data_IF_844544267728
#
_entry.id   IF_844544267728
#
_cell.length_a   1.000
_cell.length_b   1.000
_cell.length_c   1.000
_cell.angle_alpha   90.00
_cell.angle_beta   90.00
_cell.angle_gamma   90.00
#
_symmetry.space_group_name_H-M   'P 1'
#
loop_
_entity.id
_entity.type
_entity.pdbx_description
1 polymer ?
#
# COMPACT_ATOMS: atom_id res chain seq x y z
N UNK A 1 -25.39 11.00 15.49
CA UNK A 1 -24.72 10.36 14.50
C UNK A 1 -25.77 9.18 13.66
N UNK A 2 -25.91 8.86 12.67
CA UNK A 2 -26.33 8.07 11.73
C UNK A 2 -25.26 6.91 10.93
N UNK A 3 -25.79 5.56 11.09
CA UNK A 3 -24.78 4.61 10.94
C UNK A 3 -25.22 3.73 10.17
N UNK A 4 -24.47 3.41 8.95
CA UNK A 4 -24.26 2.55 7.62
C UNK A 4 -23.77 1.78 7.63
N UNK A 5 -24.05 0.27 7.66
CA UNK A 5 -23.48 -0.80 7.83
C UNK A 5 -22.99 -0.75 5.96
N UNK A 6 -21.21 -1.18 5.89
CA UNK A 6 -21.08 -1.57 4.62
C UNK A 6 -21.31 -3.19 4.53
N UNK A 7 -21.70 -3.34 3.57
CA UNK A 7 -21.82 -4.20 2.33
C UNK A 7 -21.61 -4.73 1.20
N UNK A 8 -21.84 -5.94 0.63
CA UNK A 8 -21.63 -6.18 -0.18
C UNK A 8 -22.11 -5.67 -1.18
N UNK A 9 -22.40 -4.89 -2.54
CA UNK A 9 -23.44 -4.18 -3.32
C UNK A 9 -23.97 -2.86 -2.95
N UNK A 10 -24.11 -2.18 -2.06
CA UNK A 10 -24.07 -0.93 -1.33
C UNK A 10 -23.18 0.24 -1.22
N UNK A 11 -22.06 -0.09 -1.60
CA UNK A 11 -20.95 0.91 -2.02
C UNK A 11 -21.18 2.47 -3.10
N UNK A 12 -22.18 2.26 -3.64
CA UNK A 12 -22.34 3.36 -4.64
C UNK A 12 -23.64 4.19 -3.59
N UNK A 13 -24.39 3.50 -2.91
CA UNK A 13 -25.05 4.48 -2.00
C UNK A 13 -24.34 4.78 -0.61
N UNK A 14 -23.64 4.16 -0.31
CA UNK A 14 -22.52 4.76 0.93
C UNK A 14 -21.79 5.74 0.61
N UNK A 15 -21.54 5.61 -1.14
CA UNK A 15 -20.79 6.83 -1.43
C UNK A 15 -21.52 8.05 -1.55
N UNK A 16 -22.76 7.87 -2.16
CA UNK A 16 -23.85 9.18 -2.85
C UNK A 16 -24.34 9.52 -0.72
N UNK A 17 -24.68 8.90 -0.12
CA UNK A 17 -25.37 9.64 1.62
C UNK A 17 -23.79 10.19 2.20
N UNK A 18 -22.50 9.55 1.89
CA UNK A 18 -21.41 10.56 2.43
C UNK A 18 -20.90 11.81 1.72
N UNK A 19 -20.62 11.53 0.53
CA UNK A 19 -21.23 13.00 -0.06
C UNK A 19 -22.06 14.24 0.21
N UNK A 20 -23.68 13.51 0.49
CA UNK A 20 -24.36 14.76 1.01
C UNK A 20 -24.20 14.96 1.87
N UNK A 21 -23.63 14.10 3.09
CA UNK A 21 -23.43 15.21 4.50
C UNK A 21 -21.92 15.71 4.41
N UNK A 22 -20.85 15.32 3.53
CA UNK A 22 -19.67 16.22 3.31
C UNK A 22 -19.78 17.72 3.15
N UNK A 23 -21.18 17.44 1.70
CA UNK A 23 -21.13 18.52 1.01
C UNK A 23 -22.38 19.56 2.03
N UNK A 24 -22.99 19.08 3.48
CA UNK A 24 -23.42 20.09 4.55
C UNK A 24 -22.67 20.50 5.28
N UNK A 25 -21.21 20.07 5.16
CA UNK A 25 -20.04 20.36 6.34
C UNK A 25 -20.23 19.29 7.20
N UNK A 26 -20.73 18.33 7.17
CA UNK A 26 -20.67 17.27 7.97
C UNK A 26 -19.48 16.53 8.59
N UNK A 27 -19.24 15.46 9.65
CA UNK A 27 -18.32 15.05 9.75
C UNK A 27 -18.40 13.41 9.38
N UNK A 28 -17.41 12.47 8.85
CA UNK A 28 -17.78 11.50 8.63
C UNK A 28 -17.05 10.89 9.15
N UNK A 29 -17.45 9.35 10.13
CA UNK A 29 -16.41 8.14 10.38
C UNK A 29 -16.32 7.35 9.31
N UNK A 30 -15.46 7.09 8.77
CA UNK A 30 -14.99 6.34 7.23
C UNK A 30 -13.79 5.37 7.42
N UNK A 31 -14.64 3.86 7.05
CA UNK A 31 -13.19 2.52 6.76
C UNK A 31 -12.55 2.87 5.91
N UNK A 32 -11.30 3.00 6.14
CA UNK A 32 -9.95 3.08 4.93
C UNK A 32 -9.34 1.43 5.06
N UNK A 33 -8.21 1.54 4.30
CA UNK A 33 -7.41 0.51 4.42
C UNK A 33 -6.89 0.32 5.02
N UNK A 34 -6.49 0.79 6.24
CA UNK A 34 -5.60 0.84 7.38
C UNK A 34 -6.42 0.36 8.59
N UNK A 35 -7.18 1.87 9.27
CA UNK A 35 -8.35 1.66 10.30
C UNK A 35 -8.92 2.70 9.75
N UNK A 36 -9.96 3.09 10.92
CA UNK A 36 -11.34 3.74 10.64
C UNK A 36 -10.58 5.34 10.54
N UNK A 37 -11.42 6.25 9.99
CA UNK A 37 -10.89 7.57 9.66
C UNK A 37 -11.95 8.37 10.09
N UNK A 38 -11.47 9.92 10.18
CA UNK A 38 -12.35 11.06 10.24
C UNK A 38 -12.34 11.93 8.91
N UNK A 39 -13.76 11.82 8.42
CA UNK A 39 -13.52 12.46 7.11
C UNK A 39 -14.33 14.20 6.98
N UNK A 40 -13.98 15.63 6.46
CA UNK A 40 -14.15 16.35 6.17
C UNK A 40 -13.99 16.88 5.03
N UNK A 41 -14.63 17.70 4.94
CA UNK A 41 -14.71 18.79 3.98
C UNK A 41 -12.87 19.63 4.07
N UNK A 42 -11.66 19.14 3.91
CA UNK A 42 -10.62 20.19 3.44
C UNK A 42 -10.87 21.76 3.22
N UNK A 43 -11.74 22.20 2.75
CA UNK A 43 -11.68 23.47 2.34
C UNK A 43 -12.80 24.32 3.34
N UNK A 44 -13.85 23.13 3.94
CA UNK A 44 -14.82 23.91 4.52
C UNK A 44 -14.30 24.14 6.32
N UNK A 45 -14.45 25.63 6.79
CA UNK A 45 -14.07 26.43 7.67
C UNK A 45 -14.97 25.57 9.03
N UNK A 46 -16.11 25.54 8.88
CA UNK A 46 -17.21 24.42 9.52
C UNK A 46 -17.32 22.92 9.93
N UNK A 47 -16.95 22.05 8.88
CA UNK A 47 -16.25 20.93 9.05
C UNK A 47 -15.02 20.66 10.14
N UNK A 48 -14.18 21.61 9.73
CA UNK A 48 -12.74 21.51 10.31
C UNK A 48 -12.99 21.88 11.79
N UNK A 49 -13.54 22.99 11.96
CA UNK A 49 -14.26 22.88 13.52
C UNK A 49 -14.42 21.91 14.08
N UNK A 50 -15.62 21.19 13.57
CA UNK A 50 -16.21 19.76 14.18
C UNK A 50 -15.57 19.22 13.90
N UNK A 51 -13.79 18.67 13.26
CA UNK A 51 -13.17 17.48 13.26
C UNK A 51 -12.14 17.95 14.69
N UNK A 52 -11.68 19.26 14.32
CA UNK A 52 -10.88 19.48 15.72
C UNK A 52 -11.33 19.29 17.03
N UNK A 53 -12.52 19.71 17.42
CA UNK A 53 -13.11 19.61 18.14
C UNK A 53 -13.44 18.37 18.97
N UNK A 54 -13.69 17.14 17.98
CA UNK A 54 -13.84 15.81 17.84
C UNK A 54 -12.75 15.43 18.57
N UNK A 55 -11.33 15.80 17.61
CA UNK A 55 -9.90 15.26 17.73
C UNK A 55 -9.66 16.16 19.21
N UNK A 56 -9.69 17.04 20.35
CA UNK A 56 -9.21 17.32 21.13
C UNK A 56 -7.74 17.82 20.55
N UNK A 57 -7.63 18.28 19.64
CA UNK A 57 -6.05 18.56 19.09
C UNK A 57 -5.81 19.77 19.19
N UNK A 58 -4.21 19.28 19.82
CA UNK A 58 -3.89 21.17 20.18
C UNK A 58 -3.35 21.80 18.79
N UNK A 59 -3.40 23.02 18.54
CA UNK A 59 -3.02 24.04 17.70
C UNK A 59 -1.44 23.21 16.84
N UNK A 60 -1.10 23.45 15.53
CA UNK A 60 -0.22 23.06 15.06
C UNK A 60 0.19 21.43 14.29
N UNK A 61 -0.72 20.93 15.41
CA UNK A 61 -0.55 19.56 14.54
C UNK A 61 -1.42 19.14 13.48
N UNK A 62 -0.34 18.77 12.20
CA UNK A 62 -0.78 18.94 10.76
C UNK A 62 -2.11 17.91 10.53
N UNK A 63 -2.86 18.04 9.68
CA UNK A 63 -4.01 16.83 9.18
C UNK A 63 -3.44 16.71 7.65
N UNK A 64 -2.58 15.37 7.11
CA UNK A 64 -2.89 15.27 5.64
C UNK A 64 -4.47 15.21 5.11
N UNK A 65 -4.24 15.23 3.62
CA UNK A 65 -5.80 15.39 2.73
C UNK A 65 -5.45 14.28 1.69
N UNK A 66 -6.70 13.83 1.46
CA UNK A 66 -7.35 12.98 0.37
C UNK A 66 -7.34 13.26 -0.65
N UNK A 67 -6.76 13.33 -1.51
CA UNK A 67 -6.90 13.62 -3.31
C UNK A 67 -7.44 12.52 -4.18
N UNK A 68 -7.90 12.40 -5.19
CA UNK A 68 -8.54 11.74 -6.46
C UNK A 68 -7.81 11.43 -7.60
N UNK A 69 -6.92 12.36 -7.72
CA UNK A 69 -5.73 11.88 -8.29
C UNK A 69 -4.67 12.98 -8.76
N UNK A 70 -3.71 13.36 -10.10
CA UNK A 70 -2.73 13.89 -10.26
C UNK A 70 -3.74 15.58 -10.55
N UNK A 71 -4.73 15.61 -11.01
CA UNK A 71 -5.42 17.02 -10.73
C UNK A 71 -5.64 17.84 -10.00
N UNK A 72 -6.47 17.09 -8.83
CA UNK A 72 -6.64 17.36 -7.93
C UNK A 72 -5.03 17.92 -6.85
N UNK A 73 -4.13 16.81 -6.80
CA UNK A 73 -3.06 16.97 -6.00
C UNK A 73 -2.11 18.27 -6.72
N UNK A 74 -2.06 18.25 -7.76
CA UNK A 74 -1.20 20.02 -8.02
C UNK A 74 -1.70 20.97 -8.15
N UNK A 75 -2.97 21.13 -7.45
CA UNK A 75 -4.17 22.42 -6.93
C UNK A 75 -3.50 22.46 -6.00
N UNK A 76 -3.08 21.51 -4.76
CA UNK A 76 -3.17 21.44 -3.26
C UNK A 76 -1.91 22.06 -3.49
N UNK A 77 -0.94 21.15 -4.06
CA UNK A 77 0.88 21.81 -3.72
C UNK A 77 1.69 22.00 -4.65
N UNK A 78 2.59 22.36 -4.66
CA UNK A 78 3.80 22.75 -5.08
C UNK A 78 5.10 21.23 -5.61
N UNK A 79 5.15 21.11 -7.04
CA UNK A 79 5.99 20.20 -7.28
C UNK A 79 6.69 20.67 -7.98
N UNK A 80 8.50 20.14 -7.49
CA UNK A 80 9.19 20.68 -8.01
C UNK A 80 9.44 19.65 -9.76
N UNK A 81 10.20 19.95 -10.49
CA UNK A 81 10.73 18.64 -12.13
C UNK A 81 11.05 17.79 -11.24
N UNK A 82 12.18 18.09 -10.20
CA UNK A 82 13.05 16.76 -9.46
C UNK A 82 12.22 15.74 -8.32
N UNK A 83 10.96 16.19 -7.88
CA UNK A 83 10.08 15.40 -7.37
C UNK A 83 8.83 14.58 -8.13
N UNK A 84 8.64 14.78 -9.39
CA UNK A 84 7.83 14.17 -10.06
C UNK A 84 7.96 13.11 -10.16
N UNK A 85 9.22 12.23 -10.33
CA UNK A 85 9.50 10.84 -10.56
C UNK A 85 9.34 10.25 -9.68
N UNK A 86 9.86 10.47 -8.38
CA UNK A 86 9.88 9.83 -7.06
C UNK A 86 8.21 10.20 -6.42
N UNK A 87 7.31 10.93 -7.16
CA UNK A 87 5.70 11.41 -6.97
C UNK A 87 5.21 10.08 -7.50
N UNK A 88 5.49 10.05 -8.54
CA UNK A 88 5.04 8.89 -9.37
C UNK A 88 5.03 7.39 -9.25
N UNK A 89 6.48 7.18 -8.91
CA UNK A 89 7.03 5.51 -8.16
C UNK A 89 5.87 5.82 -6.69
N UNK A 90 6.23 6.56 -6.20
CA UNK A 90 5.38 6.25 -4.75
C UNK A 90 3.90 6.52 -4.42
N UNK A 91 2.78 7.18 -5.67
CA UNK A 91 1.78 7.18 -5.67
C UNK A 91 1.25 6.95 -6.98
N UNK A 92 -0.40 6.44 -7.02
CA UNK A 92 -0.99 6.07 -5.71
C UNK A 92 -0.15 4.52 -4.98
N UNK A 93 -0.23 5.36 -3.50
CA UNK A 93 0.00 4.11 -2.37
C UNK A 93 -0.32 4.08 -1.06
N UNK A 94 0.32 3.77 -0.54
CA UNK A 94 0.35 3.54 1.02
C UNK A 94 1.27 5.04 1.67
N UNK A 95 1.75 5.88 1.19
CA UNK A 95 2.46 7.07 1.18
C UNK A 95 1.85 8.09 2.02
N UNK A 96 2.31 9.10 2.35
CA UNK A 96 1.70 10.50 2.63
C UNK A 96 2.88 11.44 2.44
N UNK A 97 2.61 12.05 1.88
CA UNK A 97 3.93 12.86 0.86
C UNK A 97 3.77 14.42 1.73
N UNK A 98 4.62 14.97 2.01
CA UNK A 98 4.37 16.75 2.36
C UNK A 98 5.44 17.39 1.32
N UNK A 99 4.44 17.92 1.06
CA UNK A 99 5.14 19.60 0.04
C UNK A 99 4.35 20.72 0.13
N UNK A 100 5.38 22.00 -0.41
CA UNK A 100 4.74 22.88 0.06
C UNK A 100 2.99 23.16 0.04
N UNK A 101 2.66 24.20 0.52
CA UNK A 101 0.82 23.69 0.01
C UNK A 101 0.82 24.70 -0.72
N UNK A 102 -0.26 25.23 -1.90
CA UNK A 102 -0.66 26.42 -2.38
C UNK A 102 -2.11 27.16 -1.45
N UNK A 103 -1.89 26.72 -0.24
CA UNK A 103 -2.94 26.90 0.80
C UNK A 103 -4.36 27.08 0.24
N UNK A 104 -4.83 26.17 -0.95
CA UNK A 104 -6.64 25.70 -1.12
C UNK A 104 -6.95 25.39 0.03
N UNK A 105 -6.34 24.91 1.19
CA UNK A 105 -7.56 24.17 2.24
C UNK A 105 -7.49 24.99 3.55
N UNK A 106 -7.97 24.72 4.45
CA UNK A 106 -8.04 25.69 5.75
C UNK A 106 -6.73 25.64 6.45
N UNK A 107 -6.67 26.43 6.77
CA UNK A 107 -4.91 26.75 7.32
C UNK A 107 -4.62 25.82 8.33
N UNK A 108 -5.47 25.68 9.05
CA UNK A 108 -5.61 24.52 10.58
C UNK A 108 -4.68 23.46 10.02
N UNK A 109 -5.14 22.57 8.82
CA UNK A 109 -4.21 21.73 8.14
C UNK A 109 -3.15 22.07 7.68
N UNK A 110 -2.49 22.87 7.72
CA UNK A 110 -0.77 22.50 7.32
C UNK A 110 -0.65 23.09 8.30
N UNK A 111 1.37 22.63 8.09
CA UNK A 111 2.43 22.97 9.06
C UNK A 111 2.51 24.70 9.23
N UNK A 112 2.96 25.21 10.02
CA UNK A 112 3.50 26.05 10.28
C UNK A 112 4.67 26.81 9.44
N UNK A 113 5.10 25.65 8.43
CA UNK A 113 6.06 25.79 7.26
C UNK A 113 5.56 25.95 6.29
N UNK A 114 4.18 26.27 6.05
CA UNK A 114 3.45 26.40 4.53
C UNK A 114 3.40 25.55 4.33
N UNK A 115 3.34 23.95 4.97
CA UNK A 115 3.45 22.49 4.41
C UNK A 115 2.34 22.01 3.92
N UNK A 116 1.84 21.01 3.12
CA UNK A 116 1.02 20.45 3.42
C UNK A 116 0.76 18.55 3.19
N UNK A 117 0.10 17.77 3.68
CA UNK A 117 0.09 16.20 3.24
C UNK A 117 -0.80 16.03 2.91
N UNK A 118 -0.17 15.30 1.62
CA UNK A 118 -1.14 14.59 0.99
C UNK A 118 -1.27 13.02 0.84
N UNK A 119 -2.30 12.74 0.47
CA UNK A 119 -2.55 11.13 0.04
C UNK A 119 -3.06 10.58 -0.91
N UNK A 120 -2.67 10.13 -1.43
CA UNK A 120 -3.58 9.46 -3.08
C UNK A 120 -3.31 7.94 -2.93
N UNK A 121 -4.78 7.35 -2.58
CA UNK A 121 -4.47 5.94 -2.03
C UNK A 121 -5.08 5.20 -3.08
N UNK A 122 -4.67 3.68 -3.38
CA UNK A 122 -5.44 3.24 -4.07
C UNK A 122 -6.22 2.24 -3.52
N UNK A 123 -6.97 2.90 -2.30
CA UNK A 123 -8.37 2.24 -1.70
C UNK A 123 -9.19 2.60 -2.40
N UNK A 124 -9.91 1.51 -2.92
CA UNK A 124 -11.52 1.77 -4.01
C UNK A 124 -12.61 3.11 -3.31
N UNK A 125 -12.89 2.54 -2.23
CA UNK A 125 -14.17 3.15 -1.89
C UNK A 125 -14.00 4.51 -1.61
N UNK A 126 -12.74 4.78 -0.95
CA UNK A 126 -12.20 6.20 -0.48
C UNK A 126 -11.69 7.07 -1.41
N UNK A 127 -11.29 6.63 -2.67
CA UNK A 127 -10.81 6.93 -4.00
C UNK A 127 -12.43 7.60 -5.00
N UNK A 128 -13.46 6.54 -4.81
CA UNK A 128 -14.18 6.80 -5.41
C UNK A 128 -15.19 8.01 -4.55
N UNK A 129 -15.25 7.90 -3.44
CA UNK A 129 -15.77 9.20 -2.73
C UNK A 129 -15.27 10.29 -2.76
N UNK A 130 -14.00 10.35 -3.02
CA UNK A 130 -13.16 11.92 -3.13
C UNK A 130 -13.60 12.15 -4.75
N UNK A 131 -13.38 11.30 -5.41
CA UNK A 131 -13.85 12.34 -7.07
C UNK A 131 -14.98 12.39 -6.66
N UNK A 132 -16.48 11.49 -6.12
CA UNK A 132 -17.68 11.99 -6.37
C UNK A 132 -18.05 12.95 -5.56
N UNK A 133 -17.19 13.37 -4.68
CA UNK A 133 -16.90 14.65 -3.64
C UNK A 133 -16.67 15.93 -4.70
N UNK A 134 -15.55 15.71 -5.28
CA UNK A 134 -14.96 16.50 -6.10
C UNK A 134 -14.39 17.42 -5.44
N UNK A 135 -13.69 17.39 -4.07
CA UNK A 135 -12.73 18.15 -3.47
C UNK A 135 -12.10 17.34 -2.55
N UNK A 136 -10.67 17.71 -1.63
CA UNK A 136 -10.26 16.87 -0.68
C UNK A 136 -10.57 17.26 0.21
N UNK A 137 -10.15 15.41 1.31
CA UNK A 137 -10.94 15.32 2.28
C UNK A 137 -9.74 15.21 3.06
N UNK A 138 -10.23 15.36 4.30
CA UNK A 138 -8.98 15.06 5.43
C UNK A 138 -8.87 13.68 5.77
N UNK A 139 -7.67 13.78 5.84
CA UNK A 139 -7.23 11.99 6.06
C UNK A 139 -6.61 11.74 7.10
N UNK A 140 -7.35 11.84 8.81
CA UNK A 140 -7.24 11.31 9.74
C UNK A 140 -7.14 10.27 10.60
N UNK A 141 -6.96 9.45 11.07
CA UNK A 141 -7.84 8.05 12.11
C UNK A 141 -8.58 9.26 13.15
N UNK A 142 -9.68 7.90 13.14
CA UNK A 142 -10.78 8.15 14.02
C UNK A 142 -10.12 7.60 15.51
N UNK A 143 -9.72 8.34 15.98
CA UNK A 143 -9.12 8.62 17.12
C UNK A 143 -8.92 10.17 18.24
N UNK A 144 -9.23 9.96 19.34
CA UNK A 144 -8.73 11.12 20.23
C UNK A 144 -7.32 11.92 20.29
N UNK A 145 -6.83 12.77 20.04
CA UNK A 145 -5.63 13.29 20.37
C UNK A 145 -4.18 12.27 20.58
N UNK A 146 -3.33 11.99 20.21
CA UNK A 146 -2.74 11.10 21.24
C UNK A 146 -3.01 9.55 21.84
N UNK A 147 -4.22 8.73 20.87
CA UNK A 147 -4.72 7.97 21.66
C UNK A 147 -3.92 6.53 20.77
N UNK A 148 -4.23 5.36 20.86
CA UNK A 148 -4.28 4.54 19.54
C UNK A 148 -5.63 4.69 18.04
N UNK A 149 -5.55 4.16 17.22
CA UNK A 149 -6.27 4.47 15.89
C UNK A 149 -7.06 3.12 16.28
N UNK A 150 -8.24 3.11 15.92
CA UNK A 150 -9.33 1.99 15.90
C UNK A 150 -9.85 1.59 14.64
N UNK A 151 -9.90 0.08 14.99
CA UNK A 151 -10.27 -0.76 13.87
C UNK A 151 -11.72 -1.47 13.98
N UNK A 152 -12.58 -1.14 14.84
CA UNK A 152 -13.51 -1.19 15.15
C UNK A 152 -14.16 0.24 15.33
N UNK A 153 -15.81 0.19 14.77
CA UNK A 153 -16.50 1.27 15.08
C UNK A 153 -16.84 1.34 16.81
N UNK A 154 -17.33 0.18 16.93
CA UNK A 154 -17.69 0.24 17.90
C UNK A 154 -16.82 0.60 19.48
N UNK A 155 -15.59 0.43 18.97
CA UNK A 155 -14.41 0.81 19.84
C UNK A 155 -13.98 2.48 20.09
N UNK A 156 -14.24 3.06 19.00
CA UNK A 156 -14.24 4.52 18.77
C UNK A 156 -15.62 4.68 19.62
N UNK A 157 -16.91 4.44 18.97
CA UNK A 157 -17.92 5.21 20.01
C UNK A 157 -17.71 5.28 21.17
N UNK A 158 -17.29 4.23 21.98
CA UNK A 158 -17.19 3.97 23.41
C UNK A 158 -16.27 5.17 24.04
N UNK A 159 -15.05 5.69 23.02
CA UNK A 159 -14.36 6.65 23.77
C UNK A 159 -14.55 7.96 23.40
N UNK A 160 -16.00 8.31 22.78
CA UNK A 160 -16.52 9.27 22.60
C UNK A 160 -17.46 9.60 23.28
N UNK A 161 -17.31 11.22 24.29
CA UNK A 161 -18.25 11.90 25.38
C UNK A 161 -19.77 11.94 24.24
N UNK A 162 -20.84 12.22 25.15
CA UNK A 162 -22.00 12.33 24.46
C UNK A 162 -22.28 13.60 22.88
N UNK A 163 -21.27 15.12 23.98
CA UNK A 163 -21.06 16.14 23.11
C UNK A 163 -20.04 15.54 21.67
N UNK A 164 -19.43 15.23 21.95
CA UNK A 164 -18.36 14.71 20.68
C UNK A 164 -19.03 13.38 19.44
N UNK A 165 -20.27 12.86 20.27
CA UNK A 165 -20.78 11.86 19.33
C UNK A 165 -21.71 12.95 18.40
N UNK A 166 -22.41 14.00 19.20
CA UNK A 166 -23.04 14.75 18.49
C UNK A 166 -22.58 15.53 17.61
N UNK A 167 -21.09 15.58 17.25
CA UNK A 167 -20.45 16.44 16.12
C UNK A 167 -20.28 15.58 15.23
N UNK A 168 -20.46 14.06 15.08
CA UNK A 168 -20.04 12.96 13.75
C UNK A 168 -21.67 12.73 13.43
N UNK A 169 -21.70 13.23 12.02
CA UNK A 169 -23.19 13.10 11.27
C UNK A 169 -23.34 11.76 11.54
N UNK A 170 -22.37 11.09 10.26
CA UNK A 170 -22.33 9.73 10.12
C UNK A 170 -21.25 8.74 10.03
N UNK A 171 -21.36 7.58 10.55
CA UNK A 171 -20.30 6.39 10.53
C UNK A 171 -20.89 5.94 9.81
N UNK A 172 -19.65 4.79 9.03
CA UNK A 172 -20.12 3.75 7.97
C UNK A 172 -19.22 2.94 8.82
N UNK A 173 -19.82 1.16 8.99
CA UNK A 173 -19.17 0.54 9.90
C UNK A 173 -19.36 -0.92 8.89
N UNK A 174 -18.03 -0.91 8.65
CA UNK A 174 -17.07 -2.22 8.12
C UNK A 174 -17.38 -2.91 8.68
N UNK A 175 -17.67 -3.41 10.18
CA UNK A 175 -16.90 -4.52 11.04
C UNK A 175 -15.23 -4.15 11.39
N UNK A 176 -14.30 -5.24 11.89
CA UNK A 176 -13.59 -5.44 12.00
C UNK A 176 -12.51 -5.21 10.68
N UNK A 177 -11.67 -4.18 11.07
CA UNK A 177 -10.68 -3.46 9.76
C UNK A 177 -9.24 -4.22 10.25
N UNK A 178 -8.64 -4.70 8.61
CA UNK A 178 -7.48 -5.42 9.14
C UNK A 178 -6.28 -4.66 9.73
N UNK A 179 -5.53 -4.98 10.47
CA UNK A 179 -4.44 -4.15 11.09
C UNK A 179 -3.06 -3.87 10.38
N UNK A 180 -3.11 -2.93 9.86
CA UNK A 180 -2.68 -2.14 8.43
C UNK A 180 -1.54 -1.47 9.53
N UNK A 181 -0.24 -1.09 9.55
CA UNK A 181 0.46 -0.10 9.88
C UNK A 181 -0.32 1.41 8.85
N UNK A 182 0.28 2.34 9.56
CA UNK A 182 0.14 3.62 8.78
C UNK A 182 0.83 3.61 7.99
N UNK A 183 0.47 4.83 7.08
CA UNK A 183 1.27 5.17 5.54
C UNK A 183 2.52 5.58 6.17
N UNK A 184 3.85 5.12 5.10
CA UNK A 184 4.97 6.22 5.19
C UNK A 184 4.79 7.32 5.38
N UNK A 185 5.57 8.34 6.01
CA UNK A 185 5.51 9.37 5.70
C UNK A 185 6.89 9.93 5.52
N UNK A 186 7.09 10.59 3.95
CA UNK A 186 7.81 11.20 3.25
C UNK A 186 7.88 12.65 3.20
N UNK A 187 8.94 13.40 3.27
CA UNK A 187 9.00 14.45 3.31
C UNK A 187 9.85 15.10 2.35
N UNK A 188 9.17 15.51 1.08
CA UNK A 188 9.49 15.88 -0.36
C UNK A 188 9.66 17.83 -0.20
N UNK A 189 9.30 18.63 0.92
CA UNK A 189 9.53 19.60 1.06
C UNK A 189 10.93 20.32 0.18
N UNK A 190 11.96 19.39 -0.03
CA UNK A 190 13.65 20.06 -0.47
C UNK A 190 13.54 18.83 -1.27
N UNK A 191 14.80 18.97 -2.14
CA UNK A 191 15.32 18.60 -2.76
C UNK A 191 15.70 16.66 -2.61
N UNK A 192 16.19 16.93 -1.10
CA UNK A 192 16.41 15.74 -0.74
C UNK A 192 15.13 15.33 -0.15
N UNK A 193 14.60 13.83 -0.38
CA UNK A 193 13.33 12.89 0.43
C UNK A 193 13.90 12.61 1.82
N UNK A 194 13.42 12.97 2.45
CA UNK A 194 13.29 12.88 3.93
C UNK A 194 12.34 11.75 4.70
N UNK A 195 12.11 10.42 5.39
CA UNK A 195 11.51 9.97 5.81
C UNK A 195 11.16 10.37 7.38
N UNK A 196 9.93 10.97 7.47
CA UNK A 196 9.56 11.30 8.38
C UNK A 196 8.78 10.04 9.59
N UNK A 197 8.75 9.00 8.77
CA UNK A 197 7.97 7.89 9.69
C UNK A 197 7.80 6.73 8.93
N UNK A 198 7.87 5.45 9.19
CA UNK A 198 7.51 4.33 8.18
C UNK A 198 6.75 3.51 8.36
N UNK A 199 6.31 3.26 7.86
CA UNK A 199 4.93 2.05 7.39
C UNK A 199 4.80 1.18 6.34
N UNK A 200 3.62 0.60 6.78
CA UNK A 200 3.92 -0.87 6.03
C UNK A 200 4.68 -1.23 4.83
N UNK A 201 4.83 -0.13 3.82
CA UNK A 201 5.93 -0.52 3.18
C UNK A 201 6.93 0.44 3.09
N UNK A 202 8.13 0.06 3.49
CA UNK A 202 9.26 0.04 2.82
C UNK A 202 9.48 -0.30 1.94
N UNK A 203 9.45 0.64 0.76
CA UNK A 203 10.67 0.46 -0.58
C UNK A 203 12.05 0.68 -0.02
N UNK A 204 12.62 -0.77 0.59
CA UNK A 204 13.36 -1.01 1.21
C UNK A 204 14.82 -0.87 0.06
N UNK A 205 15.10 -0.93 -0.93
CA UNK A 205 16.13 -1.16 -1.58
C UNK A 205 15.88 -1.03 -3.12
N UNK A 206 16.18 0.15 -4.16
CA UNK A 206 16.16 0.09 -5.44
C UNK A 206 17.65 -0.36 -6.19
N UNK A 207 17.61 -1.00 -7.27
CA UNK A 207 18.45 -1.71 -8.24
C UNK A 207 18.73 -1.10 -9.81
N UNK A 208 19.56 -0.78 -10.26
CA UNK A 208 19.38 -0.45 -11.98
C UNK A 208 20.37 -1.72 -12.38
N UNK A 209 19.72 -2.27 -13.19
CA UNK A 209 20.40 -3.28 -14.23
C UNK A 209 20.86 -3.11 -15.85
N UNK A 210 21.84 -3.07 -16.20
CA UNK A 210 21.93 -2.99 -17.63
C UNK A 210 22.34 -3.91 -18.21
N UNK A 211 22.26 -5.23 -17.36
CA UNK A 211 22.29 -6.57 -18.25
C UNK A 211 21.58 -7.67 -17.62
N UNK A 212 21.37 -8.44 -18.07
CA UNK A 212 21.00 -9.86 -18.14
C UNK A 212 22.06 -10.56 -16.58
N UNK A 213 23.05 -10.47 -17.34
CA UNK A 213 24.43 -10.82 -16.01
C UNK A 213 24.44 -10.09 -14.93
N UNK A 214 24.02 -8.90 -14.75
CA UNK A 214 23.54 -7.84 -14.09
C UNK A 214 22.61 -8.03 -12.93
N UNK A 215 21.20 -8.45 -13.40
CA UNK A 215 19.89 -8.95 -13.25
C UNK A 215 20.17 -10.07 -12.16
N UNK A 216 20.91 -10.88 -12.93
CA UNK A 216 21.35 -12.34 -11.93
C UNK A 216 22.07 -12.02 -10.54
N UNK A 217 22.56 -10.83 -10.96
CA UNK A 217 23.97 -10.44 -9.80
C UNK A 217 23.11 -9.89 -8.70
N UNK A 218 22.05 -9.15 -8.98
CA UNK A 218 21.49 -8.32 -8.10
C UNK A 218 20.46 -9.47 -7.66
N UNK A 219 20.27 -10.36 -8.13
CA UNK A 219 18.89 -11.06 -7.73
C UNK A 219 19.69 -12.38 -6.55
N UNK A 220 20.92 -12.48 -6.92
CA UNK A 220 21.78 -13.32 -5.81
C UNK A 220 21.91 -12.37 -4.72
N UNK A 221 22.61 -11.23 -5.13
CA UNK A 221 22.54 -10.56 -4.02
C UNK A 221 21.34 -10.12 -2.90
N UNK A 222 20.44 -9.91 -3.36
CA UNK A 222 18.74 -10.41 -2.49
C UNK A 222 18.67 -11.38 -1.88
N UNK A 223 19.22 -13.01 -2.55
CA UNK A 223 18.85 -13.87 -2.17
C UNK A 223 19.50 -14.20 -0.79
N UNK A 224 21.02 -13.81 -0.67
CA UNK A 224 22.04 -13.96 0.16
C UNK A 224 21.80 -12.78 1.13
N UNK A 225 21.44 -11.91 1.01
CA UNK A 225 20.71 -11.13 2.47
C UNK A 225 19.98 -11.91 2.85
N UNK A 226 19.04 -12.81 2.28
CA UNK A 226 17.56 -12.72 2.65
C UNK A 226 17.82 -14.42 3.17
N UNK A 227 18.47 -15.45 2.98
CA UNK A 227 18.67 -16.32 2.83
C UNK A 227 18.73 -17.38 4.23
N UNK A 228 19.22 -16.26 5.24
CA UNK A 228 19.13 -16.65 7.09
C UNK A 228 18.18 -16.86 7.26
N UNK A 229 17.06 -15.96 7.00
CA UNK A 229 15.70 -15.65 7.52
C UNK A 229 14.68 -16.69 7.70
N UNK A 230 15.45 -18.40 7.12
CA UNK A 230 14.14 -18.90 6.53
C UNK A 230 14.54 -20.55 7.62
N UNK A 231 15.04 -19.84 8.38
CA UNK A 231 14.79 -21.31 9.37
C UNK A 231 13.44 -22.11 9.92
N UNK A 232 12.50 -20.76 9.77
CA UNK A 232 11.37 -21.02 10.38
C UNK A 232 10.01 -20.77 9.85
N UNK A 233 10.43 -20.50 8.41
CA UNK A 233 9.24 -20.30 7.79
C UNK A 233 9.86 -20.32 6.21
N UNK A 234 9.27 -20.78 5.28
CA UNK A 234 9.12 -20.65 3.24
C UNK A 234 9.73 -19.16 2.92
N UNK A 235 10.65 -19.51 2.28
CA UNK A 235 10.81 -17.78 1.48
C UNK A 235 9.85 -17.85 0.39
N UNK A 236 9.44 -16.59 0.02
CA UNK A 236 9.02 -16.90 -1.07
C UNK A 236 9.30 -15.56 -1.94
N UNK A 237 9.96 -15.27 -3.01
CA UNK A 237 9.79 -14.16 -4.18
C UNK A 237 8.62 -14.42 -4.92
N UNK A 238 7.93 -12.85 -5.12
CA UNK A 238 6.73 -12.41 -5.77
C UNK A 238 7.34 -11.36 -6.69
N UNK A 239 7.05 -11.69 -7.84
CA UNK A 239 8.04 -11.22 -8.70
C UNK A 239 7.16 -10.78 -10.03
N UNK A 240 6.94 -9.14 -10.12
CA UNK A 240 5.79 -8.20 -11.05
C UNK A 240 6.71 -7.32 -11.59
N UNK A 241 6.06 -7.64 -12.82
CA UNK A 241 6.39 -6.64 -14.58
C UNK A 241 6.33 -7.31 -15.70
N UNK A 242 6.37 -6.14 -16.65
CA UNK A 242 5.79 -6.67 -18.03
C UNK A 242 6.44 -7.71 -18.82
N UNK A 243 5.77 -8.72 -20.07
CA UNK A 243 6.52 -9.44 -20.60
C UNK A 243 8.11 -8.65 -21.37
N UNK A 244 8.91 -9.62 -21.05
CA UNK A 244 10.44 -9.11 -21.13
C UNK A 244 10.90 -8.46 -20.37
N UNK A 245 10.46 -8.02 -19.16
CA UNK A 245 11.44 -7.28 -18.31
C UNK A 245 12.26 -7.93 -17.32
N UNK A 246 12.34 -9.04 -17.42
CA UNK A 246 13.48 -9.89 -16.92
C UNK A 246 13.73 -10.95 -15.29
N UNK A 247 12.17 -11.18 -15.20
CA UNK A 247 11.49 -12.18 -13.99
C UNK A 247 12.09 -13.37 -14.06
N UNK A 248 12.00 -14.08 -15.32
CA UNK A 248 12.84 -15.33 -15.48
C UNK A 248 14.36 -15.29 -15.44
N UNK A 249 15.05 -14.33 -15.68
CA UNK A 249 16.30 -13.97 -15.93
C UNK A 249 16.83 -14.18 -14.11
N UNK A 250 15.50 -13.08 -13.66
CA UNK A 250 15.91 -13.00 -11.55
C UNK A 250 16.17 -14.57 -11.19
N UNK A 251 14.73 -15.00 -11.45
CA UNK A 251 14.66 -16.36 -10.70
C UNK A 251 16.53 -17.36 -11.29
N UNK A 252 16.37 -17.32 -12.73
CA UNK A 252 17.56 -17.99 -13.23
C UNK A 252 18.81 -17.64 -12.23
N UNK A 253 19.14 -16.08 -12.21
CA UNK A 253 20.43 -15.94 -10.92
C UNK A 253 20.18 -16.72 -9.84
N UNK A 254 19.51 -17.03 -9.05
CA UNK A 254 19.02 -17.60 -7.54
C UNK A 254 19.42 -18.89 -8.31
N UNK A 255 18.70 -19.30 -8.79
CA UNK A 255 18.87 -21.21 -9.63
C UNK A 255 19.95 -21.72 -10.09
N UNK A 256 20.96 -21.39 -10.54
CA UNK A 256 22.53 -20.80 -10.86
C UNK A 256 23.09 -21.19 -9.67
N UNK A 257 23.24 -20.51 -8.80
CA UNK A 257 23.81 -20.30 -7.40
C UNK A 257 23.74 -21.55 -6.51
N UNK A 258 21.92 -21.78 -6.61
CA UNK A 258 21.36 -23.03 -5.69
C UNK A 258 21.76 -24.74 -6.56
N UNK A 259 22.71 -24.13 -7.90
CA UNK A 259 23.05 -25.56 -8.62
C UNK A 259 22.03 -26.24 -9.54
N UNK A 260 21.17 -25.11 -10.06
CA UNK A 260 19.89 -25.37 -10.98
C UNK A 260 20.59 -25.36 -12.20
N UNK A 261 21.16 -26.07 -13.41
CA UNK A 261 21.15 -25.68 -14.79
C UNK A 261 19.47 -25.73 -15.40
N UNK A 262 19.80 -24.31 -15.89
CA UNK A 262 18.76 -24.11 -17.12
C UNK A 262 17.13 -23.57 -16.26
N UNK A 263 17.29 -23.30 -15.25
CA UNK A 263 15.83 -23.07 -15.13
C UNK A 263 14.54 -22.25 -16.67
N UNK A 264 13.94 -23.04 -16.58
CA UNK A 264 12.95 -22.92 -17.83
C UNK A 264 11.18 -22.05 -17.13
N UNK A 265 10.75 -20.49 -17.91
CA UNK A 265 9.59 -20.48 -17.34
C UNK A 265 8.45 -21.85 -17.65
N UNK A 266 7.82 -21.89 -16.68
CA UNK A 266 6.85 -22.48 -16.90
C UNK A 266 5.29 -21.98 -17.40
N UNK A 267 5.48 -21.37 -18.64
CA UNK A 267 4.77 -20.69 -19.83
C UNK A 267 3.80 -21.60 -19.88
N UNK A 268 3.81 -22.64 -20.04
CA UNK A 268 2.57 -23.57 -20.10
C UNK A 268 2.48 -25.07 -19.31
N UNK A 269 3.05 -24.76 -18.04
CA UNK A 269 2.47 -25.76 -16.77
C UNK A 269 2.51 -24.61 -15.78
N UNK A 270 1.87 -25.12 -15.11
CA UNK A 270 1.27 -24.62 -13.91
C UNK A 270 2.92 -24.00 -12.87
N UNK A 271 3.51 -24.79 -12.44
CA UNK A 271 4.74 -24.81 -11.81
C UNK A 271 6.08 -26.02 -12.07
N UNK A 272 7.32 -25.48 -12.04
CA UNK A 272 8.41 -26.09 -11.82
C UNK A 272 8.97 -26.65 -10.17
N UNK A 273 9.75 -27.83 -10.26
CA UNK A 273 10.41 -27.87 -8.90
C UNK A 273 11.07 -28.80 -9.56
N UNK A 274 12.33 -27.79 -8.31
CA UNK A 274 13.79 -28.29 -8.36
C UNK A 274 14.13 -28.70 -7.26
N UNK A 275 14.21 -29.82 -6.53
CA UNK A 275 15.32 -30.78 -5.48
C UNK A 275 16.44 -30.32 -5.13
N UNK A 276 16.84 -29.27 -4.04
CA UNK A 276 18.04 -28.92 -3.89
C UNK A 276 18.76 -29.08 -3.08
N UNK A 277 20.37 -29.81 -3.24
CA UNK A 277 20.83 -29.93 -2.42
C UNK A 277 21.77 -28.73 -1.56
N UNK A 278 21.09 -27.95 -0.69
CA UNK A 278 21.68 -26.49 0.08
C UNK A 278 21.16 -26.63 1.44
N UNK A 279 22.09 -25.41 2.15
CA UNK A 279 22.22 -25.79 3.67
C UNK A 279 20.91 -25.41 4.00
N UNK A 280 20.03 -24.41 3.22
CA UNK A 280 18.70 -23.65 3.92
C UNK A 280 17.64 -23.99 3.22
N UNK A 281 17.69 -24.52 2.24
CA UNK A 281 16.51 -24.92 0.97
C UNK A 281 16.51 -26.43 0.74
N UNK A 282 15.63 -27.15 1.00
CA UNK A 282 15.01 -28.50 0.36
C UNK A 282 14.98 -28.51 -1.75
N UNK A 283 14.02 -27.40 -1.70
CA UNK A 283 13.44 -27.39 -3.12
C UNK A 283 12.87 -25.81 -3.49
N UNK A 284 13.52 -25.43 -4.87
CA UNK A 284 12.91 -24.17 -5.27
C UNK A 284 11.55 -24.83 -6.27
N UNK A 285 10.36 -23.92 -5.86
CA UNK A 285 8.80 -24.24 -6.81
C UNK A 285 9.03 -22.98 -7.29
N UNK A 286 9.19 -22.98 -8.67
CA UNK A 286 8.88 -21.93 -9.62
C UNK A 286 7.41 -22.22 -9.84
N UNK A 287 6.80 -20.75 -10.09
CA UNK A 287 5.55 -20.40 -10.42
C UNK A 287 5.56 -19.60 -11.98
N UNK A 288 4.58 -19.92 -12.97
CA UNK A 288 4.53 -18.70 -14.26
C UNK A 288 2.92 -18.39 -13.85
N UNK A 289 2.44 -17.37 -13.15
CA UNK A 289 1.08 -16.50 -13.16
C UNK A 289 0.42 -16.57 -14.55
N UNK A 290 1.10 -16.11 -16.14
CA UNK A 290 0.55 -15.36 -16.75
C UNK A 290 -0.48 -16.09 -17.49
N UNK A 291 -1.05 -17.18 -17.22
CA UNK A 291 -2.32 -17.94 -17.59
C UNK A 291 -3.38 -18.05 -17.15
N UNK A 292 -3.08 -17.54 -15.82
CA UNK A 292 -4.86 -17.31 -14.53
C UNK A 292 -5.30 -16.46 -14.26
N UNK A 293 -6.22 -16.46 -14.83
CA UNK A 293 -7.43 -15.38 -15.36
C UNK A 293 -8.57 -15.28 -14.24
N UNK A 294 -8.72 -16.58 -13.83
CA UNK A 294 -9.56 -16.94 -12.31
C UNK A 294 -9.29 -17.32 -11.08
N UNK A 295 -10.14 -16.50 -10.07
CA UNK A 295 -10.18 -17.56 -8.40
C UNK A 295 -9.46 -18.78 -8.64
N UNK A 296 -10.35 -19.49 -9.31
CA UNK A 296 -10.90 -20.95 -9.30
C UNK A 296 -9.35 -21.81 -9.84
N UNK A 297 -8.71 -20.89 -10.94
CA UNK A 297 -7.64 -21.60 -11.29
C UNK A 297 -6.53 -21.14 -10.51
N UNK A 298 -6.13 -20.51 -9.71
CA UNK A 298 -5.49 -20.13 -8.64
C UNK A 298 -5.32 -21.10 -7.67
N UNK A 299 -6.56 -21.56 -7.43
CA UNK A 299 -7.30 -22.15 -6.42
C UNK A 299 -6.39 -23.80 -6.57
N UNK A 300 -6.40 -23.96 -7.97
CA UNK A 300 -5.90 -25.01 -8.60
C UNK A 300 -4.15 -25.69 -8.16
N UNK A 301 -3.38 -24.63 -7.99
CA UNK A 301 -1.74 -24.09 -7.95
C UNK A 301 -1.84 -25.33 -6.30
N UNK A 302 -2.59 -25.59 -5.37
CA UNK A 302 -1.70 -26.71 -4.53
C UNK A 302 -0.89 -26.11 -3.55
N UNK A 303 -1.17 -24.32 -3.62
CA UNK A 303 0.19 -23.71 -2.63
C UNK A 303 0.45 -23.81 -1.30
N UNK A 304 -0.62 -24.67 -0.52
CA UNK A 304 -0.54 -24.80 0.43
C UNK A 304 0.08 -25.96 0.79
N UNK A 305 0.26 -27.00 -0.37
CA UNK A 305 1.74 -28.17 -0.04
C UNK A 305 2.97 -27.96 -0.33
N UNK A 306 3.06 -26.74 -0.94
CA UNK A 306 4.46 -26.57 -1.05
C UNK A 306 4.92 -25.36 -0.24
N UNK A 307 3.75 -24.69 0.63
CA UNK A 307 4.04 -23.55 1.30
C UNK A 307 5.07 -24.39 3.15
N UNK A 308 6.10 -24.81 2.72
CA UNK A 308 6.72 -25.75 3.93
C UNK A 308 7.93 -25.35 4.37
N UNK A 309 8.29 -25.36 5.42
CA UNK A 309 10.01 -24.68 5.73
C UNK A 309 10.71 -25.12 4.91
N UNK A 310 11.96 -24.25 5.15
CA UNK A 310 13.05 -24.95 3.69
C UNK A 310 12.75 -24.85 2.61
N UNK A 311 11.55 -24.17 1.74
CA UNK A 311 10.74 -24.31 0.55
C UNK A 311 11.17 -22.88 0.40
N UNK A 312 11.75 -22.67 -1.03
CA UNK A 312 12.05 -21.58 -1.86
C UNK A 312 10.77 -21.34 -3.05
N UNK A 313 10.18 -20.23 -2.93
CA UNK A 313 8.84 -20.40 -3.72
C UNK A 313 9.36 -19.26 -4.33
N UNK A 314 9.00 -19.34 -6.01
CA UNK A 314 9.33 -17.82 -6.91
C UNK A 314 7.89 -17.76 -7.79
N UNK A 315 7.51 -16.82 -7.83
CA UNK A 315 6.19 -16.29 -8.36
C UNK A 315 6.44 -15.30 -9.46
N UNK A 316 6.58 -15.67 -11.03
CA UNK A 316 6.49 -14.91 -11.77
C UNK A 316 4.68 -14.17 -12.38
N UNK A 317 4.59 -13.25 -12.34
CA UNK A 317 3.65 -12.47 -12.80
C UNK A 317 2.59 -12.43 -11.35
N UNK A 318 3.19 -11.79 -10.08
CA UNK A 318 2.99 -12.00 -8.52
C UNK A 318 1.55 -10.96 -8.42
N UNK A 319 1.28 -10.34 -9.39
CA UNK A 319 -0.10 -9.41 -10.01
C UNK A 319 -0.63 -10.04 -9.67
N UNK A 320 -1.02 -11.23 -9.76
CA UNK A 320 -2.03 -12.08 -10.61
C UNK A 320 -2.45 -13.17 -9.82
N UNK A 321 -1.60 -13.17 -8.21
CA UNK A 321 -1.40 -14.07 -6.93
C UNK A 321 -2.87 -13.92 -6.01
N UNK A 322 -3.55 -13.20 -6.45
CA UNK A 322 -4.91 -12.92 -6.30
C UNK A 322 -5.41 -13.08 -4.50
N UNK A 323 -6.13 -13.85 -3.80
CA UNK A 323 -6.34 -14.35 -2.40
C UNK A 323 -5.55 -14.69 -1.47
N UNK A 324 -4.75 -15.61 -2.29
CA UNK A 324 -3.61 -16.36 -1.99
C UNK A 324 -2.52 -15.51 -1.07
N UNK A 325 -2.63 -14.42 -1.93
CA UNK A 325 -1.60 -13.64 -1.01
C UNK A 325 -1.43 -13.49 0.57
N UNK A 326 -3.41 -13.76 0.83
CA UNK A 326 -3.47 -13.52 2.57
C UNK A 326 -2.84 -15.04 3.09
N UNK A 327 -2.69 -16.16 2.35
CA UNK A 327 -2.37 -17.35 3.06
C UNK A 327 -0.72 -17.26 3.15
N UNK A 328 0.10 -16.80 1.99
CA UNK A 328 1.42 -16.92 1.69
C UNK A 328 2.17 -15.65 2.84
N UNK A 329 1.38 -14.39 3.13
CA UNK A 329 1.46 -13.65 4.29
C UNK A 329 2.19 -13.90 5.80
N UNK A 330 0.87 -14.93 6.24
CA UNK A 330 0.78 -15.36 7.38
C UNK A 330 2.19 -16.67 7.66
N UNK A 331 2.29 -17.40 6.17
CA UNK A 331 2.69 -18.60 6.68
C UNK A 331 4.64 -18.63 6.01
N UNK A 332 5.04 -17.39 4.99
CA UNK A 332 6.18 -17.20 4.87
C UNK A 332 6.93 -15.79 4.95
N UNK A 333 8.24 -15.65 4.73
CA UNK A 333 8.95 -14.72 4.70
C UNK A 333 9.04 -13.99 3.22
N UNK A 334 8.30 -13.01 2.54
CA UNK A 334 7.86 -12.78 1.33
C UNK A 334 9.28 -11.71 0.97
N UNK A 335 9.99 -11.65 -0.19
CA UNK A 335 10.59 -10.65 -0.64
C UNK A 335 9.89 -10.65 -2.26
N UNK A 336 9.24 -9.00 -2.36
CA UNK A 336 8.11 -8.45 -3.19
C UNK A 336 9.39 -8.03 -4.21
N UNK A 337 9.43 -8.36 -5.67
CA UNK A 337 10.18 -7.75 -6.94
C UNK A 337 9.21 -7.37 -7.93
N UNK A 338 9.51 -5.89 -7.94
CA UNK A 338 8.82 -5.32 -8.96
C UNK A 338 9.94 -4.57 -10.04
N UNK A 339 10.23 -5.08 -11.69
CA UNK A 339 11.07 -5.15 -12.32
C UNK A 339 10.19 -4.47 -13.78
N UNK A 340 11.08 -3.15 -13.61
CA UNK A 340 10.54 -1.83 -14.61
C UNK A 340 11.44 -1.83 -15.65
N UNK A 341 11.17 -2.00 -16.89
CA UNK A 341 12.04 -2.02 -17.91
C UNK A 341 12.51 -0.42 -18.39
N UNK A 342 13.38 0.10 -18.13
CA UNK A 342 13.89 1.39 -18.54
C UNK A 342 14.41 1.48 -20.35
N UNK A 343 15.07 1.04 -20.74
CA UNK A 343 15.49 1.03 -22.34
C UNK A 343 15.90 -0.35 -22.25
N UNK A 344 16.29 -0.42 -23.83
CA UNK A 344 16.96 -2.03 -24.41
C UNK A 344 18.47 -2.08 -23.54
N UNK A 345 18.30 -3.41 -23.15
CA UNK A 345 19.41 -4.10 -21.67
C UNK A 345 19.01 -3.35 -20.61
N UNK A 346 18.67 -2.51 -20.34
CA UNK A 346 18.35 -1.56 -18.75
C UNK A 346 17.35 -2.20 -17.99
N UNK A 347 17.07 -2.38 -16.64
CA UNK A 347 15.67 -2.55 -15.68
C UNK A 347 16.07 -1.96 -14.77
N UNK A 348 14.95 -1.52 -13.59
CA UNK A 348 15.00 -1.34 -12.62
C UNK A 348 14.43 -2.44 -11.75
N UNK A 349 14.48 -2.78 -10.61
CA UNK A 349 14.29 -3.75 -9.45
C UNK A 349 14.05 -2.82 -8.52
N UNK A 350 12.64 -2.78 -7.88
CA UNK A 350 12.81 -2.53 -6.80
C UNK A 350 12.18 -4.06 -6.18
N UNK A 351 12.61 -4.00 -4.23
CA UNK A 351 12.55 -4.51 -3.43
C UNK A 351 12.09 -4.16 -2.62
N UNK A 352 10.98 -4.95 -1.91
CA UNK A 352 10.37 -4.71 -0.40
C UNK A 352 9.94 -6.13 0.23
N UNK A 353 10.04 -6.08 1.26
CA UNK A 353 9.80 -6.87 2.18
C UNK A 353 8.22 -7.40 2.74
N UNK A 354 7.61 -8.48 2.95
CA UNK A 354 6.78 -8.33 4.32
C UNK A 354 7.22 -8.00 5.70
N UNK A 355 6.35 -7.52 6.38
CA UNK A 355 6.56 -7.04 7.63
C UNK A 355 6.54 -8.19 8.85
#
# INVERSE_FOLDING_TARGET
MKTIVLKRGNHSYIVKETVKVLSSGGLVVFPSDTVYGLLADATNKYAINKLIEVKNRPFGKVISIFVDGWGMLDKQVEILSSQKQVLHEILPGAFTVILPSKHQVDSRLESEKNTLGIRLIKYLLINQLVRAFGKPLTATSANLSGKQPHYQLSTFQKELSSKKTQLIDLAIDAGNLPRNRPSTVIDLTKANIKVLRQGDRSVDKIYISKSEKETKKIALSIFNQNKKNVVKKPMVFIISGELGAGKTVFIKGIGEELGINNIISPTYTIAYEYPLKDKYFNKLSHFDLYQIDSAQDLEKIGIEEVLKPNNLLMFEWGEKIGNLIKVINKRAYIVYINIEYITEGSRKLRVSYNS
#
